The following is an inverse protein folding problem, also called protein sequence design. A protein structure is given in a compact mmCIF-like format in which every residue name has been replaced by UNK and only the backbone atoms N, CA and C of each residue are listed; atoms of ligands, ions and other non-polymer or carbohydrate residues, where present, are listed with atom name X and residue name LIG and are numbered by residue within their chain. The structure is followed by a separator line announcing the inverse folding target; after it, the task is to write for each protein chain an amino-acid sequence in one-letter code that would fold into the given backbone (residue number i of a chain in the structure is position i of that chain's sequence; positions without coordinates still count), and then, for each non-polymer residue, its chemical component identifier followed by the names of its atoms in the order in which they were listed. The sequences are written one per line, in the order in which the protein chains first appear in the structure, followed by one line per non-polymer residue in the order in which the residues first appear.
data_IF_189449843613
#
_entry.id   IF_189449843613
#
_cell.length_a   1.000
_cell.length_b   1.000
_cell.length_c   1.000
_cell.angle_alpha   90.00
_cell.angle_beta   90.00
_cell.angle_gamma   90.00
#
_symmetry.space_group_name_H-M   'P 1'
#
loop_
_entity.id
_entity.type
_entity.pdbx_description
1 polymer ?
#
# COMPACT_ATOMS: atom_id res chain seq x y z
N UNK A 1 25.19 -23.82 0.38
CA UNK A 1 25.30 -22.22 0.71
C UNK A 1 23.60 -22.02 0.67
N UNK A 2 22.92 -21.48 1.40
CA UNK A 2 21.74 -20.92 1.13
C UNK A 2 21.32 -19.91 2.09
N UNK A 3 22.47 -19.65 2.76
CA UNK A 3 22.88 -18.38 3.97
C UNK A 3 21.87 -16.96 3.22
N UNK A 4 22.70 -16.87 2.19
CA UNK A 4 23.21 -15.63 1.04
C UNK A 4 21.52 -14.96 0.40
N UNK A 5 20.86 -15.51 0.21
CA UNK A 5 19.60 -15.57 -0.58
C UNK A 5 18.43 -15.21 0.37
N UNK A 6 18.32 -15.52 1.30
CA UNK A 6 17.80 -15.05 2.66
C UNK A 6 17.37 -13.62 3.52
N UNK A 7 18.73 -13.35 2.92
CA UNK A 7 19.19 -11.63 3.33
C UNK A 7 19.10 -10.49 2.66
N UNK A 8 18.52 -11.12 0.87
CA UNK A 8 17.72 -10.50 -0.28
C UNK A 8 16.15 -9.93 0.16
N UNK A 9 16.39 -11.04 0.60
CA UNK A 9 14.39 -11.05 0.72
C UNK A 9 14.06 -10.75 2.23
N UNK A 10 14.69 -10.69 3.00
CA UNK A 10 14.77 -9.83 4.46
C UNK A 10 14.63 -8.56 4.23
N UNK A 11 14.22 -7.68 3.60
CA UNK A 11 14.59 -6.51 3.27
C UNK A 11 13.82 -6.04 4.72
N UNK A 12 14.83 -4.99 5.95
CA UNK A 12 15.19 -4.52 6.50
C UNK A 12 13.43 -3.60 6.75
N UNK A 13 12.75 -3.90 7.65
CA UNK A 13 11.42 -3.37 7.61
C UNK A 13 12.09 -1.54 7.37
N UNK A 14 11.57 -1.06 5.78
CA UNK A 14 11.80 0.13 5.53
C UNK A 14 11.08 0.42 6.73
N UNK A 15 11.65 1.95 7.31
CA UNK A 15 11.83 2.81 8.35
C UNK A 15 10.35 3.44 7.66
N UNK A 16 9.54 3.46 8.78
CA UNK A 16 8.03 3.75 8.80
C UNK A 16 7.84 5.81 8.34
N UNK A 17 7.10 5.99 7.36
CA UNK A 17 6.90 7.08 6.84
C UNK A 17 6.66 7.76 8.40
N UNK A 18 7.28 9.16 8.54
CA UNK A 18 7.19 9.61 9.71
C UNK A 18 5.93 10.43 9.77
N UNK A 19 5.26 10.67 8.62
CA UNK A 19 4.42 11.02 8.19
C UNK A 19 2.74 10.61 7.73
N UNK A 20 1.81 11.25 8.16
CA UNK A 20 0.87 10.55 7.50
C UNK A 20 0.39 11.47 6.10
N UNK A 21 -0.21 9.86 5.14
CA UNK A 21 -0.45 9.91 3.65
C UNK A 21 -1.62 9.40 3.32
N UNK A 22 -1.67 9.65 2.07
CA UNK A 22 -2.93 9.07 1.36
C UNK A 22 -2.29 8.33 0.17
N UNK A 23 -3.57 7.32 -0.12
CA UNK A 23 -3.49 6.24 -0.92
C UNK A 23 -4.33 6.60 -2.14
N UNK A 24 -3.56 6.41 -2.89
CA UNK A 24 -4.71 6.48 -4.29
C UNK A 24 -4.71 5.25 -5.01
N UNK A 25 -5.64 4.28 -4.49
CA UNK A 25 -5.88 3.14 -5.63
C UNK A 25 -6.61 3.45 -7.18
N UNK A 26 -5.45 2.91 -8.02
CA UNK A 26 -6.14 2.84 -9.39
C UNK A 26 -6.47 1.20 -9.62
N UNK A 27 -7.42 0.78 -10.61
CA UNK A 27 -7.38 -0.44 -10.87
C UNK A 27 -6.12 -1.27 -11.15
N UNK A 28 -4.89 -1.05 -11.76
CA UNK A 28 -3.54 -1.81 -11.80
C UNK A 28 -2.31 -1.04 -10.99
N UNK A 29 -2.73 -0.47 -9.82
CA UNK A 29 -1.26 0.49 -8.94
C UNK A 29 -1.62 1.01 -8.02
N UNK A 30 -0.78 1.49 -7.23
CA UNK A 30 -1.17 2.19 -5.58
C UNK A 30 -0.11 3.17 -5.85
N UNK A 31 -0.77 4.44 -6.03
CA UNK A 31 -0.06 5.76 -5.62
C UNK A 31 0.10 6.13 -4.28
N UNK A 32 1.32 6.88 -3.79
CA UNK A 32 0.90 7.30 -2.15
C UNK A 32 1.53 9.06 -2.59
N UNK A 33 0.47 9.81 -1.84
CA UNK A 33 0.35 11.25 -1.88
C UNK A 33 0.22 12.02 -0.63
N UNK A 34 0.58 13.12 -0.65
CA UNK A 34 0.64 14.02 0.70
C UNK A 34 -0.93 14.48 0.56
N UNK A 35 -1.21 14.81 1.36
CA UNK A 35 -2.80 15.65 2.16
C UNK A 35 -2.79 16.17 0.57
N UNK A 36 -2.34 17.53 0.25
CA UNK A 36 -3.00 18.48 -0.43
C UNK A 36 -2.74 17.71 -2.12
N UNK A 37 -2.03 17.06 -2.03
CA UNK A 37 -2.13 16.25 -3.78
C UNK A 37 -3.61 15.47 -3.66
N UNK A 38 -3.85 14.66 -2.67
CA UNK A 38 -4.90 13.63 -2.73
C UNK A 38 -6.70 14.82 -2.46
N UNK A 39 -6.67 15.72 -1.42
CA UNK A 39 -7.60 16.95 -1.61
C UNK A 39 -7.65 17.68 -3.08
N UNK A 40 -6.57 17.79 -4.15
CA UNK A 40 -6.49 18.06 -5.28
C UNK A 40 -7.29 16.86 -6.21
N UNK A 41 -7.11 15.42 -5.83
CA UNK A 41 -7.21 14.59 -6.88
C UNK A 41 -8.89 14.45 -6.55
N UNK A 42 -9.41 14.48 -4.91
CA UNK A 42 -10.94 14.28 -4.89
C UNK A 42 -11.63 15.29 -5.26
N UNK A 43 -10.97 16.49 -5.37
CA UNK A 43 -11.79 17.61 -6.11
C UNK A 43 -12.05 17.48 -7.81
N UNK A 44 -11.25 17.04 -8.15
CA UNK A 44 -11.52 16.40 -9.84
C UNK A 44 -12.28 15.89 -10.05
N UNK A 45 -12.15 14.38 -9.03
CA UNK A 45 -13.02 13.37 -9.07
C UNK A 45 -14.77 13.95 -8.90
N UNK A 46 -14.71 14.77 -8.04
CA UNK A 46 -16.23 15.46 -7.88
C UNK A 46 -17.01 16.60 -8.50
N UNK A 47 -16.30 16.81 -9.45
CA UNK A 47 -16.72 17.71 -10.61
C UNK A 47 -17.93 17.06 -11.62
N UNK A 48 -19.02 17.69 -11.61
CA UNK A 48 -20.23 16.96 -12.62
C UNK A 48 -19.76 16.82 -14.02
N UNK A 49 -18.65 16.78 -14.31
CA UNK A 49 -17.87 16.67 -15.40
C UNK A 49 -16.08 16.00 -14.98
N UNK A 50 -15.89 15.71 -14.47
CA UNK A 50 -14.79 14.98 -14.47
C UNK A 50 -13.79 14.73 -15.49
N UNK A 51 -12.33 15.21 -15.57
CA UNK A 51 -11.40 15.29 -16.58
C UNK A 51 -11.11 13.46 -16.76
N UNK A 52 -10.78 13.44 -18.20
CA UNK A 52 -10.58 12.32 -18.94
C UNK A 52 -9.39 11.65 -17.93
N UNK A 53 -8.71 12.56 -17.45
CA UNK A 53 -7.01 11.96 -17.03
C UNK A 53 -6.73 13.04 -15.96
N UNK A 54 -6.25 12.34 -14.81
CA UNK A 54 -5.96 13.38 -13.88
C UNK A 54 -4.58 13.05 -13.50
N UNK A 55 -3.70 14.55 -13.28
CA UNK A 55 -2.22 14.36 -13.12
C UNK A 55 -1.72 14.82 -12.21
N UNK A 56 -0.79 14.17 -11.23
CA UNK A 56 -0.62 14.55 -9.80
C UNK A 56 0.78 14.21 -9.59
N UNK A 57 1.39 14.78 -8.70
CA UNK A 57 2.84 14.12 -8.32
C UNK A 57 2.73 13.33 -7.01
N UNK A 58 3.05 12.08 -6.96
CA UNK A 58 3.28 11.13 -5.90
C UNK A 58 4.70 11.53 -4.85
N UNK A 59 4.07 10.62 -4.11
CA UNK A 59 5.30 11.14 -2.65
C UNK A 59 6.59 10.55 -2.70
N UNK A 60 7.39 10.01 -4.24
CA UNK A 60 8.45 9.46 -4.68
C UNK A 60 8.77 10.71 -5.49
N UNK A 61 8.04 11.41 -6.30
CA UNK A 61 8.25 12.49 -6.95
C UNK A 61 8.19 12.70 -8.38
N UNK A 62 7.30 11.53 -8.35
CA UNK A 62 7.02 10.84 -10.14
C UNK A 62 5.83 11.99 -10.26
N UNK A 63 5.95 12.38 -11.67
CA UNK A 63 4.29 12.41 -12.05
C UNK A 63 3.35 11.56 -12.25
N UNK A 64 2.52 11.13 -12.15
CA UNK A 64 1.60 10.27 -11.99
C UNK A 64 0.57 11.13 -13.16
N UNK A 65 -0.10 10.06 -13.90
CA UNK A 65 -1.08 10.84 -14.88
C UNK A 65 -1.30 8.97 -15.27
N UNK A 66 -2.72 9.18 -14.76
CA UNK A 66 -4.29 8.36 -14.47
C UNK A 66 -5.30 8.40 -15.10
N UNK A 67 -6.28 7.63 -15.48
CA UNK A 67 -7.52 7.83 -16.15
C UNK A 67 -8.44 7.84 -14.96
N UNK A 68 -9.49 8.78 -14.70
CA UNK A 68 -10.28 9.31 -13.83
C UNK A 68 -10.66 8.14 -13.35
N UNK A 69 -11.17 7.50 -14.31
CA UNK A 69 -12.64 5.97 -14.77
C UNK A 69 -11.59 4.71 -13.89
N UNK A 70 -10.69 4.75 -13.43
CA UNK A 70 -9.53 3.41 -12.89
C UNK A 70 -9.37 3.94 -11.52
N UNK A 71 -9.79 5.16 -11.10
CA UNK A 71 -9.33 5.63 -9.52
C UNK A 71 -10.25 4.95 -9.09
N UNK A 72 -10.10 4.00 -7.61
CA UNK A 72 -11.17 3.52 -7.11
C UNK A 72 -11.19 3.86 -5.81
N UNK A 73 -9.89 3.90 -5.14
CA UNK A 73 -10.60 4.96 -4.09
C UNK A 73 -9.41 5.87 -3.53
N UNK A 74 -9.55 7.29 -3.22
CA UNK A 74 -8.48 7.55 -2.14
C UNK A 74 -8.75 7.51 -0.41
N UNK A 75 -7.66 7.02 0.41
CA UNK A 75 -8.14 7.30 1.37
C UNK A 75 -6.99 7.78 2.05
N UNK A 76 -6.98 8.24 2.99
CA UNK A 76 -6.30 8.44 4.49
C UNK A 76 -5.24 7.07 4.91
N UNK A 77 -3.69 7.27 4.84
CA UNK A 77 -3.00 6.48 5.89
C UNK A 77 -1.88 6.63 6.88
N UNK A 78 -3.42 6.60 7.99
CA UNK A 78 -2.20 7.48 9.29
C UNK A 78 -1.35 6.05 10.17
N UNK A 79 -0.44 6.40 10.68
CA UNK A 79 0.22 6.43 11.85
C UNK A 79 -0.65 5.49 13.06
N UNK A 80 -1.76 5.95 13.22
CA UNK A 80 -2.57 4.67 13.76
C UNK A 80 -3.08 4.00 12.93
N UNK A 81 -3.70 4.21 11.47
CA UNK A 81 -4.26 3.23 11.03
C UNK A 81 -3.40 1.51 10.87
N UNK A 82 -1.84 1.79 10.86
CA UNK A 82 -0.71 1.49 9.82
C UNK A 82 -0.78 0.75 11.40
N UNK A 83 -0.46 1.19 12.71
CA UNK A 83 -0.30 0.46 13.54
C UNK A 83 -1.23 -0.82 14.21
N UNK A 84 -2.37 -0.17 13.70
CA UNK A 84 -3.10 -1.24 13.54
C UNK A 84 -3.82 -2.57 12.84
N UNK A 85 -3.70 -2.02 11.02
CA UNK A 85 -3.56 -3.05 10.57
C UNK A 85 -2.16 -3.80 10.90
N UNK A 86 -1.34 -3.34 11.33
CA UNK A 86 -0.39 -4.24 11.46
C UNK A 86 -0.50 -5.39 12.64
N UNK A 87 -1.07 -4.81 13.72
CA UNK A 87 -1.61 -5.34 14.90
C UNK A 87 -2.75 -6.50 13.84
N UNK A 88 -3.62 -6.11 13.89
CA UNK A 88 -4.33 -7.32 12.98
C UNK A 88 -3.68 -8.52 12.54
N UNK A 89 -2.80 -8.09 11.22
CA UNK A 89 -2.00 -8.60 10.28
C UNK A 89 -1.14 -9.79 11.40
N UNK A 90 -0.57 -9.47 12.41
CA UNK A 90 0.28 -10.51 13.21
C UNK A 90 -0.72 -11.42 14.32
N UNK A 91 -2.00 -10.55 14.30
CA UNK A 91 -3.36 -11.43 15.48
C UNK A 91 -3.87 -12.41 14.06
N UNK A 92 -4.13 -11.87 13.24
CA UNK A 92 -4.35 -13.25 11.67
C UNK A 92 -3.06 -14.44 11.83
N UNK A 93 -1.60 -13.68 11.56
CA UNK A 93 -0.58 -14.54 11.43
C UNK A 93 -0.42 -15.59 12.43
N UNK A 94 -0.77 -15.19 13.48
CA UNK A 94 -0.88 -16.27 15.10
C UNK A 94 -1.69 -17.34 14.96
N UNK A 95 -3.54 -16.54 14.29
CA UNK A 95 -4.10 -17.59 14.42
C UNK A 95 -3.92 -18.97 13.14
N UNK A 96 -3.40 -18.48 11.68
CA UNK A 96 -3.30 -18.86 10.73
C UNK A 96 -1.96 -20.08 11.55
N UNK A 97 -1.00 -19.87 11.97
CA UNK A 97 -0.38 -20.66 12.70
C UNK A 97 -0.42 -21.36 13.49
N UNK A 98 -1.51 -21.35 14.90
CA UNK A 98 -2.33 -22.43 15.15
C UNK A 98 -3.17 -23.51 14.85
N UNK A 99 -3.92 -22.92 13.44
CA UNK A 99 -4.47 -23.75 12.65
C UNK A 99 -3.93 -24.62 11.67
N UNK A 100 -2.18 -24.11 11.79
CA UNK A 100 -1.37 -24.71 10.94
C UNK A 100 -0.92 -26.26 11.47
N UNK A 101 -1.17 -27.28 10.54
CA UNK A 101 -0.63 -28.64 10.71
C UNK A 101 0.56 -28.93 10.52
N UNK A 102 1.46 -29.98 11.17
CA UNK A 102 2.59 -30.31 12.21
C UNK A 102 3.23 -30.44 10.31
N UNK A 103 2.88 -30.84 9.14
CA UNK A 103 3.54 -31.03 8.06
C UNK A 103 3.27 -30.11 7.04
N UNK A 104 2.81 -28.99 7.49
CA UNK A 104 2.39 -28.26 6.46
C UNK A 104 4.17 -27.00 6.93
N UNK A 105 4.98 -27.22 7.32
CA UNK A 105 6.25 -27.20 7.68
C UNK A 105 7.27 -27.42 6.55
N UNK A 106 6.75 -28.08 6.04
CA UNK A 106 7.81 -28.94 4.85
C UNK A 106 7.59 -28.06 3.48
N UNK A 107 7.67 -26.99 3.23
CA UNK A 107 7.56 -26.71 1.41
C UNK A 107 8.75 -25.96 0.93
N UNK A 108 9.90 -26.88 1.15
CA UNK A 108 11.20 -26.64 0.17
C UNK A 108 10.62 -26.85 -1.26
N UNK A 109 9.88 -25.69 -1.91
CA UNK A 109 9.93 -26.20 -3.19
C UNK A 109 9.94 -24.19 -3.69
N UNK A 110 11.06 -24.30 -3.95
CA UNK A 110 11.42 -22.88 -5.36
C UNK A 110 11.97 -21.98 -4.49
#
# INVERSE_FOLDING_TARGET
MIHRLKALFEQPDQPEPAEDYYVIEARCDTFYARREVAEGVLEELRRAWPPRWIEFADLSGATVRVRTRLIECVQECTGAQRAAAREFRRARRREEKADRRPWEDDDDWW
#
